data_IF_647799737276
#
_entry.id   IF_647799737276
#
_cell.length_a   1.000
_cell.length_b   1.000
_cell.length_c   1.000
_cell.angle_alpha   90.00
_cell.angle_beta   90.00
_cell.angle_gamma   90.00
#
_symmetry.space_group_name_H-M   'P 1'
#
loop_
_entity.id
_entity.type
_entity.pdbx_description
1 polymer ?
#
# COMPACT_ATOMS: atom_id res chain seq x y z
N UNK A 1 -2.37 -14.13 -10.66
CA UNK A 1 -2.98 -12.92 -10.69
C UNK A 1 -1.94 -11.98 -9.47
N UNK A 2 -0.94 -11.36 -9.94
CA UNK A 2 0.42 -11.04 -9.43
C UNK A 2 -0.48 -9.71 -8.21
N UNK A 3 0.27 -9.99 -7.08
CA UNK A 3 -0.61 -9.20 -5.88
C UNK A 3 1.12 -7.81 -5.79
N UNK A 4 0.37 -6.85 -5.91
CA UNK A 4 1.35 -5.64 -5.40
C UNK A 4 1.29 -5.29 -4.13
N UNK A 5 2.01 -4.81 -3.31
CA UNK A 5 1.53 -3.54 -2.02
C UNK A 5 3.02 -2.20 -2.15
N UNK A 6 1.86 -1.82 -1.75
CA UNK A 6 1.75 -0.15 -2.01
C UNK A 6 2.73 0.15 -0.53
N UNK A 7 3.69 0.66 -0.43
CA UNK A 7 4.22 1.23 0.52
C UNK A 7 4.24 3.12 0.46
N UNK A 8 3.44 3.60 1.23
CA UNK A 8 3.20 4.89 1.20
C UNK A 8 1.54 5.07 0.22
N UNK A 9 0.71 4.51 0.63
CA UNK A 9 -0.50 4.56 -0.15
C UNK A 9 -1.58 5.79 -0.32
N UNK A 10 -1.30 6.45 0.74
CA UNK A 10 -2.51 7.32 1.16
C UNK A 10 -2.38 8.85 0.58
N UNK A 11 -1.32 8.88 -0.23
CA UNK A 11 -1.02 10.15 -1.14
C UNK A 11 -2.02 10.01 -2.16
N UNK A 12 -2.73 10.83 -2.90
CA UNK A 12 -3.84 11.30 -4.24
C UNK A 12 -3.24 10.48 -5.16
N UNK A 13 -1.86 10.39 -5.84
CA UNK A 13 -0.93 9.66 -6.44
C UNK A 13 -1.12 8.53 -6.47
N UNK A 14 -0.72 7.89 -5.21
CA UNK A 14 -0.22 6.77 -4.78
C UNK A 14 -1.98 5.74 -4.81
N UNK A 15 -2.68 6.55 -4.61
CA UNK A 15 -4.19 6.31 -3.94
C UNK A 15 -4.90 6.04 -5.75
N UNK A 16 -4.37 7.03 -6.53
CA UNK A 16 -4.71 6.56 -8.32
C UNK A 16 -4.02 5.37 -8.47
N UNK A 17 -2.58 5.39 -8.47
CA UNK A 17 -2.15 4.05 -8.84
C UNK A 17 -2.78 2.95 -8.09
N UNK A 18 -3.21 2.88 -6.85
CA UNK A 18 -3.64 1.39 -6.27
C UNK A 18 -5.13 1.47 -7.34
N UNK A 19 -5.93 2.64 -7.54
CA UNK A 19 -7.31 2.15 -8.14
C UNK A 19 -7.15 1.45 -9.89
N UNK A 20 -5.98 2.18 -9.93
CA UNK A 20 -5.71 1.32 -11.94
C UNK A 20 -4.88 0.16 -11.95
N UNK A 21 -4.23 -0.12 -11.17
CA UNK A 21 -3.83 -1.21 -10.73
C UNK A 21 -4.61 -2.54 -10.57
N UNK A 22 -5.79 -1.63 -9.50
CA UNK A 22 -7.00 -3.05 -9.35
C UNK A 22 -8.09 -2.82 -10.52
N UNK A 23 -8.09 -2.15 -11.36
CA UNK A 23 -8.78 -2.39 -12.47
C UNK A 23 -8.39 -2.66 -13.54
N UNK A 24 -7.02 -2.78 -13.50
CA UNK A 24 -6.23 -3.62 -14.27
C UNK A 24 -5.80 -5.17 -13.62
N UNK A 25 -6.92 -5.48 -12.75
CA UNK A 25 -6.72 -6.91 -12.25
C UNK A 25 -6.05 -7.06 -11.53
N UNK A 26 -4.54 -6.34 -10.50
CA UNK A 26 -4.07 -7.14 -9.75
C UNK A 26 -4.92 -7.10 -8.42
N UNK A 27 -4.30 -7.98 -7.52
CA UNK A 27 -4.66 -7.71 -5.94
C UNK A 27 -3.50 -6.52 -5.20
N UNK A 28 -4.59 -5.94 -4.93
CA UNK A 28 -3.31 -4.75 -4.51
C UNK A 28 -4.01 -4.35 -2.92
N UNK A 29 -2.53 -4.10 -2.45
CA UNK A 29 -2.73 -3.66 -1.05
C UNK A 29 -1.68 -2.85 -0.70
N UNK A 30 -2.02 -2.13 0.24
CA UNK A 30 -0.62 -0.92 0.87
C UNK A 30 -0.70 -0.75 2.32
N UNK A 31 0.31 0.10 2.74
CA UNK A 31 0.50 0.58 3.79
C UNK A 31 0.79 2.04 4.14
N UNK A 32 0.10 3.01 4.90
CA UNK A 32 0.79 4.10 5.31
C UNK A 32 0.49 4.34 6.63
N UNK A 33 0.97 5.47 7.38
CA UNK A 33 0.51 6.41 8.43
C UNK A 33 -1.19 6.90 8.34
N UNK A 34 -1.06 6.40 9.85
CA UNK A 34 -2.70 6.69 10.15
C UNK A 34 -3.47 7.67 9.05
N UNK A 35 -4.38 6.91 8.19
CA UNK A 35 -5.57 7.66 7.15
C UNK A 35 -6.37 8.02 7.62
N UNK A 36 -7.44 9.19 6.77
CA UNK A 36 -8.35 8.92 7.15
C UNK A 36 -9.44 9.58 5.83
N UNK A 37 -10.68 10.02 5.79
CA UNK A 37 -11.21 10.06 4.89
C UNK A 37 -11.24 10.85 4.27
N UNK A 38 -11.43 11.60 2.61
CA UNK A 38 -11.66 10.89 1.97
C UNK A 38 -11.29 9.79 1.26
N UNK A 39 -9.50 9.56 1.53
CA UNK A 39 -8.78 9.03 0.98
C UNK A 39 -9.33 7.08 1.69
N UNK A 40 -9.17 7.39 2.65
CA UNK A 40 -9.23 5.44 3.92
C UNK A 40 -10.54 4.68 2.97
N UNK A 41 -11.91 5.87 2.77
CA UNK A 41 -12.85 5.27 2.08
C UNK A 41 -12.93 4.79 1.16
N UNK A 42 -12.13 6.06 0.01
CA UNK A 42 -11.83 5.42 -1.13
C UNK A 42 -11.30 4.09 -1.50
N UNK A 43 -10.32 3.79 -1.13
CA UNK A 43 -9.08 2.62 -0.53
C UNK A 43 -10.53 1.37 -0.35
N UNK A 44 -11.02 1.71 0.73
CA UNK A 44 -11.80 0.29 1.44
C UNK A 44 -13.06 0.16 0.33
N UNK A 45 -13.94 1.22 -0.56
CA UNK A 45 -14.74 0.70 -1.48
C UNK A 45 -14.04 0.06 -2.68
N UNK A 46 -13.09 0.30 -3.16
CA UNK A 46 -11.73 -0.51 -4.39
C UNK A 46 -11.70 -1.90 -3.20
N UNK A 47 -12.08 -2.02 -2.48
CA UNK A 47 -11.39 -3.32 -1.27
C UNK A 47 -10.06 -3.16 -1.77
N UNK A 48 -9.42 -2.66 -1.31
CA UNK A 48 -7.66 -2.79 -0.99
C UNK A 48 -7.77 -2.17 0.15
N UNK A 49 -7.02 -3.35 0.56
CA UNK A 49 -6.22 -3.89 2.51
C UNK A 49 -5.40 -2.54 2.38
N UNK A 50 -5.44 -2.04 3.74
CA UNK A 50 -4.53 -0.76 3.88
C UNK A 50 -3.70 -1.14 5.31
N UNK A 51 -2.37 -1.85 6.03
CA UNK A 51 -2.05 -1.43 6.69
C UNK A 51 -1.70 -0.53 7.43
N UNK A 52 -1.73 -0.26 8.67
CA UNK A 52 -1.66 1.19 9.37
C UNK A 52 -0.27 1.00 9.93
N UNK A 53 0.96 1.81 10.03
CA UNK A 53 2.47 2.35 9.90
C UNK A 53 3.09 1.20 8.94
N UNK A 54 4.18 1.38 9.69
CA UNK A 54 5.71 1.61 8.58
C UNK A 54 6.63 0.36 9.38
N UNK A 55 5.91 -0.68 10.20
CA UNK A 55 6.95 -1.67 10.48
C UNK A 55 6.77 -3.37 9.65
N UNK A 56 8.08 -3.78 10.10
CA UNK A 56 8.21 -5.01 9.32
C UNK A 56 7.32 -6.07 8.92
N UNK A 57 6.44 -6.26 10.63
CA UNK A 57 5.48 -7.23 10.56
C UNK A 57 4.45 -7.85 9.83
N UNK A 58 4.14 -5.93 9.04
CA UNK A 58 3.22 -6.37 7.97
C UNK A 58 3.65 -7.28 6.63
N UNK A 59 4.38 -7.57 6.72
CA UNK A 59 5.49 -8.56 5.28
C UNK A 59 4.76 -9.60 5.18
N UNK A 60 4.54 -10.46 6.61
CA UNK A 60 4.10 -11.94 6.96
C UNK A 60 2.74 -11.96 6.60
N UNK A 61 1.54 -10.92 6.46
CA UNK A 61 0.50 -10.65 6.14
C UNK A 61 -0.27 -10.63 4.82
N UNK A 62 1.06 -9.56 3.96
CA UNK A 62 1.02 -8.88 2.76
C UNK A 62 2.10 -9.29 2.22
N UNK A 63 2.29 -10.91 1.82
CA UNK A 63 3.02 -11.35 1.13
C UNK A 63 2.78 -10.38 -0.30
N UNK A 64 3.70 -9.95 -0.66
CA UNK A 64 3.02 -9.40 -2.54
C UNK A 64 4.86 -9.93 -3.33
N UNK A 65 4.07 -9.77 -4.32
CA UNK A 65 4.84 -10.44 -5.42
C UNK A 65 5.90 -9.46 -6.19
N UNK A 66 5.28 -7.91 -5.49
CA UNK A 66 5.95 -6.57 -5.82
C UNK A 66 6.05 -5.46 -5.13
N UNK A 67 6.53 -5.30 -4.56
CA UNK A 67 6.58 -3.45 -3.59
C UNK A 67 6.70 -2.40 -4.33
N UNK A 68 5.66 -1.71 -4.18
CA UNK A 68 5.58 -0.23 -5.23
C UNK A 68 6.02 0.85 -4.03
N UNK A 69 7.09 1.36 -4.46
CA UNK A 69 7.97 2.48 -2.95
C UNK A 69 7.31 3.79 -3.33
N UNK A 70 6.15 4.29 -2.52
CA UNK A 70 5.66 5.69 -2.79
C UNK A 70 6.72 6.53 -2.05
N UNK A 71 7.33 8.03 -2.48
CA UNK A 71 8.04 8.97 -2.32
C UNK A 71 8.25 9.18 -0.77
N UNK A 72 7.34 8.60 0.41
CA UNK A 72 7.03 8.78 1.87
C UNK A 72 7.91 8.01 2.43
N UNK A 73 8.45 6.76 1.68
CA UNK A 73 9.44 6.17 2.37
C UNK A 73 11.01 6.53 1.70
N UNK A 74 11.34 6.17 2.94
CA UNK A 74 13.22 6.32 3.04
C UNK A 74 13.67 5.15 4.14
N UNK A 75 14.90 5.28 3.50
CA UNK A 75 15.85 4.04 4.62
C UNK A 75 15.60 4.52 5.89
N UNK A 76 15.89 3.41 7.04
CA UNK A 76 15.58 3.40 8.25
C UNK A 76 14.43 3.14 8.77
N UNK A 77 13.30 3.36 7.47
CA UNK A 77 11.44 2.30 8.16
C UNK A 77 11.76 0.97 8.29
N UNK A 78 11.14 0.54 9.14
CA UNK A 78 11.44 -0.73 9.20
C UNK A 78 10.86 -1.73 7.99
N UNK A 79 9.70 -1.36 6.98
CA UNK A 79 9.14 -1.95 6.75
C UNK A 79 10.39 -2.29 5.32
N UNK A 80 10.73 -1.15 5.01
CA UNK A 80 11.74 -0.51 3.91
C UNK A 80 13.06 -1.35 4.09
N UNK A 81 13.99 -1.34 4.89
CA UNK A 81 14.92 -2.43 4.93
C UNK A 81 14.51 -3.84 5.54
N UNK A 82 13.23 -4.02 5.33
CA UNK A 82 13.10 -5.71 5.49
C UNK A 82 12.67 -6.07 4.12
N UNK A 83 12.27 -5.50 3.14
CA UNK A 83 12.26 -5.52 1.51
C UNK A 83 13.40 -5.82 0.68
#
# INVERSE_FOLDING_TARGET
MKHIHIIGIGGTFMGGIAAIAKEAGFKVSGCDAKMYPPMSTQLEALGIGVHEGFDAAQLEEFQADIYVIGNVARRGMDVVEAI
#
